data_IF_853571715939
#
_entry.id   IF_853571715939
#
_cell.length_a   1.000
_cell.length_b   1.000
_cell.length_c   1.000
_cell.angle_alpha   90.00
_cell.angle_beta   90.00
_cell.angle_gamma   90.00
#
_symmetry.space_group_name_H-M   'P 1'
#
loop_
_entity.id
_entity.type
_entity.pdbx_description
1 polymer ?
#
# COMPACT_ATOMS: atom_id res chain seq x y z
N UNK A 1 4.65 10.93 13.61
CA UNK A 1 6.09 11.34 12.94
C UNK A 1 6.03 10.95 11.47
N UNK A 2 6.93 12.07 10.46
CA UNK A 2 7.65 12.17 9.04
C UNK A 2 8.71 12.28 9.40
N UNK A 3 9.51 11.00 8.88
CA UNK A 3 11.01 10.89 8.80
C UNK A 3 11.38 11.45 7.01
N UNK A 4 12.59 12.05 6.78
CA UNK A 4 12.36 12.57 5.96
C UNK A 4 14.20 12.52 5.76
N UNK A 5 14.47 11.94 4.64
CA UNK A 5 16.18 11.80 4.59
C UNK A 5 16.35 12.43 3.33
N UNK A 6 17.47 13.31 3.23
CA UNK A 6 17.54 13.95 1.56
C UNK A 6 19.42 13.85 1.61
N UNK A 7 20.07 13.64 0.50
CA UNK A 7 21.65 13.96 -0.02
C UNK A 7 21.23 14.37 -1.47
N UNK A 8 22.00 15.15 -1.91
CA UNK A 8 21.49 15.48 -3.03
C UNK A 8 20.62 15.84 -3.47
N UNK A 9 20.04 14.91 -4.78
CA UNK A 9 19.15 15.26 -5.50
C UNK A 9 18.20 13.20 -5.39
N UNK A 10 18.88 13.15 -4.49
CA UNK A 10 18.25 11.71 -3.28
C UNK A 10 17.37 11.93 -2.25
N UNK A 11 16.51 11.58 -2.35
CA UNK A 11 15.44 11.97 -1.11
C UNK A 11 14.71 10.37 -0.96
N UNK A 12 14.30 9.82 0.51
CA UNK A 12 13.74 9.48 1.19
C UNK A 12 12.36 9.98 1.92
N UNK A 13 11.27 9.61 1.83
CA UNK A 13 10.23 9.97 3.05
C UNK A 13 9.48 8.86 3.35
N UNK A 14 9.04 8.76 4.69
CA UNK A 14 7.83 7.79 4.99
C UNK A 14 7.19 8.79 5.98
N UNK A 15 5.89 8.30 5.65
CA UNK A 15 4.87 8.98 6.23
C UNK A 15 4.03 8.12 7.12
N UNK A 16 3.72 8.17 7.82
CA UNK A 16 2.63 7.02 8.71
C UNK A 16 1.44 7.69 9.81
N UNK A 17 0.06 7.51 9.10
CA UNK A 17 -0.79 8.11 9.20
C UNK A 17 -1.66 7.35 10.18
N UNK A 18 -2.09 7.50 11.72
CA UNK A 18 -2.81 5.91 12.65
C UNK A 18 -3.66 6.86 13.26
N UNK A 19 -5.21 6.94 12.68
CA UNK A 19 -6.71 7.18 13.50
C UNK A 19 -7.20 5.87 13.82
N UNK A 20 -8.11 6.53 15.10
CA UNK A 20 -8.96 6.25 15.54
C UNK A 20 -10.45 6.84 15.83
N UNK A 21 -11.54 6.70 14.93
CA UNK A 21 -12.46 7.29 15.77
C UNK A 21 -14.04 6.29 15.91
N UNK A 22 -14.79 6.81 16.57
CA UNK A 22 -15.95 6.18 17.08
C UNK A 22 -16.96 7.25 17.16
N UNK A 23 -18.14 7.00 17.06
CA UNK A 23 -19.29 7.83 17.12
C UNK A 23 -20.67 6.52 17.60
N UNK A 24 -22.03 7.21 17.40
CA UNK A 24 -23.09 6.28 17.96
C UNK A 24 -23.35 5.57 17.07
N UNK A 25 -22.96 5.60 15.97
CA UNK A 25 -23.49 4.62 14.60
C UNK A 25 -21.93 3.86 14.14
N UNK A 26 -20.81 4.16 14.45
CA UNK A 26 -19.80 3.29 13.65
C UNK A 26 -18.50 3.56 14.54
N UNK A 27 -17.39 2.80 14.32
CA UNK A 27 -16.41 3.03 14.87
C UNK A 27 -15.44 2.70 13.23
N UNK A 28 -14.08 3.44 13.44
CA UNK A 28 -13.47 3.64 12.23
C UNK A 28 -11.73 3.26 12.93
N UNK A 29 -11.09 2.29 12.47
CA UNK A 29 -9.87 2.49 13.30
C UNK A 29 -8.72 1.82 11.42
N UNK A 30 -7.97 3.22 11.04
CA UNK A 30 -6.63 2.61 10.18
C UNK A 30 -5.63 3.11 10.43
N UNK A 31 -4.57 2.70 10.03
CA UNK A 31 -3.34 3.44 9.76
C UNK A 31 -2.84 2.73 8.18
N UNK A 32 -2.32 4.10 7.79
CA UNK A 32 -1.95 4.48 6.12
C UNK A 32 0.04 4.81 6.61
N UNK A 33 0.91 3.97 6.03
CA UNK A 33 2.09 4.53 5.58
C UNK A 33 2.64 4.19 4.50
N UNK A 34 2.65 5.50 4.03
CA UNK A 34 3.42 5.80 2.32
C UNK A 34 4.66 6.09 2.78
N UNK A 35 5.68 5.63 1.69
CA UNK A 35 6.86 5.56 1.52
C UNK A 35 7.02 5.85 0.02
N UNK A 36 8.15 6.90 0.33
CA UNK A 36 8.85 7.64 -1.23
C UNK A 36 9.68 7.57 -1.11
N UNK A 37 10.72 7.00 -2.18
CA UNK A 37 12.27 7.31 -2.67
C UNK A 37 12.24 7.79 -4.10
N UNK A 38 13.25 8.98 -4.41
CA UNK A 38 13.50 9.54 -5.35
C UNK A 38 14.82 9.95 -5.92
N UNK A 39 15.50 9.54 -7.11
CA UNK A 39 16.60 10.25 -7.45
C UNK A 39 16.57 10.48 -8.71
N UNK A 40 17.75 10.56 -9.63
CA UNK A 40 17.40 11.24 -10.85
C UNK A 40 16.70 10.62 -11.76
N UNK A 41 17.26 9.31 -11.62
CA UNK A 41 16.52 7.98 -12.12
C UNK A 41 15.28 7.63 -12.06
N UNK A 42 14.84 8.35 -11.40
CA UNK A 42 12.99 8.59 -11.19
C UNK A 42 12.81 8.48 -9.92
N UNK A 43 11.17 8.06 -9.35
CA UNK A 43 10.73 7.70 -8.27
C UNK A 43 10.09 6.45 -7.79
N UNK A 44 10.21 6.07 -6.54
CA UNK A 44 9.27 4.63 -6.29
C UNK A 44 8.46 5.32 -5.21
N UNK A 45 7.18 5.27 -4.75
CA UNK A 45 6.39 5.12 -3.81
C UNK A 45 5.78 3.67 -3.52
N UNK A 46 5.30 3.72 -2.20
CA UNK A 46 4.49 2.65 -1.90
C UNK A 46 3.47 3.19 -0.84
N UNK A 47 2.49 2.68 -0.48
CA UNK A 47 1.32 2.18 0.01
C UNK A 47 1.21 0.92 0.98
N UNK A 48 0.84 1.02 2.22
CA UNK A 48 0.65 0.21 2.97
C UNK A 48 -0.99 0.51 3.85
N UNK A 49 -1.86 0.21 3.75
CA UNK A 49 -3.09 0.64 4.34
C UNK A 49 -3.69 -0.53 5.26
N UNK A 50 -3.83 -0.26 6.03
CA UNK A 50 -4.49 -1.45 6.89
C UNK A 50 -6.18 -0.64 7.27
N UNK A 51 -7.26 -0.97 7.27
CA UNK A 51 -8.62 -0.22 8.06
C UNK A 51 -9.54 -1.44 8.47
N UNK A 52 -10.22 -0.77 9.62
CA UNK A 52 -11.35 -1.55 9.64
C UNK A 52 -12.53 -0.98 10.59
N UNK A 53 -13.53 -1.09 10.27
CA UNK A 53 -14.47 -0.34 10.01
C UNK A 53 -15.90 -1.51 10.76
N UNK A 54 -16.79 -0.87 11.91
CA UNK A 54 -17.53 -1.31 12.35
C UNK A 54 -18.73 -0.60 12.42
N UNK A 55 -20.22 -0.73 12.24
CA UNK A 55 -21.31 -0.25 12.05
C UNK A 55 -22.46 -0.92 11.82
N UNK A 56 -23.57 -0.44 11.72
CA UNK A 56 -24.69 -1.08 11.66
C UNK A 56 -25.08 -1.81 10.44
N UNK A 57 -24.14 -1.46 9.19
CA UNK A 57 -24.02 -2.84 7.87
C UNK A 57 -23.34 -3.87 8.24
N UNK A 58 -22.60 -3.87 9.36
CA UNK A 58 -21.68 -5.16 9.66
C UNK A 58 -20.21 -4.16 9.91
N UNK A 59 -19.40 -5.46 9.95
CA UNK A 59 -18.34 -5.15 10.33
C UNK A 59 -17.10 -5.35 8.48
N UNK A 60 -16.11 -4.90 8.57
CA UNK A 60 -15.23 -5.21 7.29
C UNK A 60 -13.77 -4.70 7.98
N UNK A 61 -12.98 -5.48 7.45
CA UNK A 61 -11.36 -4.84 7.29
C UNK A 61 -10.91 -5.16 5.98
N UNK A 62 -10.01 -4.20 5.61
CA UNK A 62 -9.26 -3.95 4.53
C UNK A 62 -7.62 -4.07 4.97
N UNK A 63 -6.56 -5.27 4.26
CA UNK A 63 -5.30 -4.86 4.37
C UNK A 63 -5.06 -4.47 2.76
N UNK A 64 -4.23 -3.60 2.26
CA UNK A 64 -4.03 -3.19 0.84
C UNK A 64 -2.54 -3.06 0.77
N UNK A 65 -1.67 -3.37 0.18
CA UNK A 65 -0.11 -2.77 -0.20
C UNK A 65 -0.19 -2.08 -1.92
N UNK A 66 -0.19 -0.88 -2.16
CA UNK A 66 0.65 -0.51 -3.87
C UNK A 66 1.24 -0.10 -4.05
N UNK A 67 2.71 -0.28 -5.07
CA UNK A 67 3.39 0.12 -5.18
C UNK A 67 3.58 0.75 -6.61
N UNK A 68 4.29 2.01 -7.01
CA UNK A 68 4.70 2.82 -7.83
C UNK A 68 6.13 2.95 -8.22
N UNK A 69 6.67 2.65 -9.75
CA UNK A 69 7.74 3.05 -9.81
C UNK A 69 7.67 3.98 -11.01
N UNK A 70 8.06 5.29 -10.92
CA UNK A 70 8.24 6.03 -12.08
C UNK A 70 9.86 6.47 -12.83
N UNK A 71 9.96 5.74 -14.14
CA UNK A 71 11.47 5.37 -14.41
C UNK A 71 11.06 6.20 -15.95
N UNK A 72 11.93 6.84 -16.31
CA UNK A 72 11.88 8.09 -17.49
C UNK A 72 10.42 8.56 -18.01
N UNK A 73 9.49 8.66 -17.49
CA UNK A 73 8.28 8.71 -17.66
C UNK A 73 6.84 7.54 -17.79
N UNK A 74 7.48 6.69 -17.44
CA UNK A 74 6.70 5.25 -17.78
C UNK A 74 6.09 4.79 -16.13
N UNK A 75 5.21 4.74 -15.76
CA UNK A 75 4.25 4.85 -14.60
C UNK A 75 4.14 3.45 -14.69
N UNK A 76 5.10 2.46 -13.77
CA UNK A 76 4.21 0.50 -13.40
C UNK A 76 4.05 1.01 -12.22
N UNK A 77 2.78 0.19 -11.81
CA UNK A 77 2.15 -0.12 -10.63
C UNK A 77 1.63 -1.44 -10.51
N UNK A 78 1.55 -1.72 -9.48
CA UNK A 78 1.43 -2.90 -8.59
C UNK A 78 0.82 -3.16 -7.33
N UNK A 79 0.35 -3.74 -6.62
CA UNK A 79 -0.32 -4.03 -5.96
C UNK A 79 -1.58 -5.47 -5.63
N UNK A 80 -1.68 -5.26 -3.75
CA UNK A 80 -2.96 -6.07 -4.05
C UNK A 80 -3.67 -5.69 -2.77
N UNK A 81 -4.70 -6.18 -2.54
CA UNK A 81 -5.63 -6.12 -1.20
C UNK A 81 -6.37 -7.54 -0.88
N UNK A 82 -6.78 -7.25 0.33
CA UNK A 82 -7.67 -8.44 1.04
C UNK A 82 -8.47 -7.79 2.21
N UNK A 83 -9.45 -8.42 1.79
CA UNK A 83 -11.15 -7.87 2.05
C UNK A 83 -11.74 -8.77 2.86
N UNK A 84 -12.00 -8.28 4.35
CA UNK A 84 -12.95 -8.99 4.91
C UNK A 84 -14.48 -8.54 4.82
N UNK A 85 -15.74 -8.88 4.55
CA UNK A 85 -16.72 -8.56 4.22
C UNK A 85 -17.56 -8.21 5.20
N UNK A 86 -18.71 -7.78 5.18
CA UNK A 86 -20.00 -7.94 6.40
C UNK A 86 -20.83 -9.11 5.99
N UNK A 87 -20.86 -9.32 5.33
CA UNK A 87 -21.61 -10.50 4.52
C UNK A 87 -20.66 -12.21 5.34
N UNK A 88 -19.62 -12.12 5.32
CA UNK A 88 -18.69 -13.29 6.13
C UNK A 88 -18.04 -13.81 4.85
N UNK A 89 -17.79 -13.03 3.82
CA UNK A 89 -16.62 -13.28 2.89
C UNK A 89 -15.40 -12.47 2.93
N UNK A 90 -14.38 -13.23 2.52
CA UNK A 90 -13.09 -12.55 2.15
C UNK A 90 -12.90 -12.58 0.61
N UNK A 91 -12.01 -12.01 -0.02
CA UNK A 91 -11.46 -11.31 -1.05
C UNK A 91 -10.03 -11.28 -0.85
N UNK A 92 -9.09 -11.86 -1.76
CA UNK A 92 -8.06 -11.28 -1.88
C UNK A 92 -7.64 -10.85 -3.23
N UNK A 93 -7.39 -9.51 -3.76
CA UNK A 93 -7.14 -9.07 -5.29
C UNK A 93 -5.79 -8.74 -5.83
N UNK A 94 -5.00 -9.42 -6.38
CA UNK A 94 -3.73 -8.84 -6.81
C UNK A 94 -4.01 -7.64 -8.21
N UNK A 95 -3.66 -6.49 -8.41
CA UNK A 95 -3.50 -6.14 -9.52
C UNK A 95 -2.37 -5.58 -9.47
N UNK A 96 -1.65 -6.85 -10.37
CA UNK A 96 -0.07 -6.41 -10.90
C UNK A 96 0.19 -6.53 -12.69
N UNK A 97 0.48 -5.55 -13.26
CA UNK A 97 1.28 -5.61 -14.73
C UNK A 97 2.23 -6.57 -14.71
N UNK A 98 2.36 -7.31 -14.02
CA UNK A 98 3.53 -8.91 -13.88
C UNK A 98 3.43 -9.41 -12.15
N UNK A 99 2.76 -10.44 -12.18
CA UNK A 99 2.50 -11.23 -11.26
C UNK A 99 3.52 -12.32 -10.96
N UNK A 100 4.35 -12.79 -10.10
CA UNK A 100 5.66 -13.71 -9.96
C UNK A 100 5.57 -13.66 -8.45
N UNK A 101 5.11 -15.32 -8.38
CA UNK A 101 5.68 -15.68 -6.99
C UNK A 101 7.13 -16.02 -7.07
N UNK A 102 7.63 -15.21 -5.84
CA UNK A 102 9.69 -15.68 -6.39
C UNK A 102 9.64 -16.34 -4.83
N UNK A 103 10.53 -17.74 -5.01
CA UNK A 103 11.02 -17.67 -3.53
C UNK A 103 12.48 -18.21 -4.20
N UNK A 104 13.40 -17.37 -3.06
CA UNK A 104 14.70 -17.35 -3.59
C UNK A 104 15.51 -16.32 -4.55
N UNK A 105 14.92 -14.80 -4.76
CA UNK A 105 15.36 -14.26 -5.31
C UNK A 105 15.73 -13.78 -6.82
N UNK A 106 15.44 -14.76 -7.57
CA UNK A 106 15.45 -14.77 -8.91
C UNK A 106 14.20 -14.28 -10.03
N UNK A 107 14.51 -13.16 -10.43
CA UNK A 107 13.62 -12.65 -11.70
C UNK A 107 14.59 -12.86 -13.09
N UNK A 108 14.97 -13.97 -13.26
CA UNK A 108 16.28 -14.25 -14.18
C UNK A 108 14.86 -14.84 -15.49
N UNK A 109 14.86 -14.15 -16.47
CA UNK A 109 13.99 -14.05 -17.72
C UNK A 109 15.21 -14.68 -18.34
N UNK A 110 14.60 -15.85 -19.44
CA UNK A 110 15.70 -15.79 -20.95
C UNK A 110 14.97 -15.64 -22.08
N UNK A 111 15.21 -14.22 -22.47
CA UNK A 111 14.77 -13.96 -24.08
C UNK A 111 14.89 -15.27 -24.62
#
# INVERSE_FOLDING_TARGET
MRRCRRFANNSASIISVSQAQANQTSAQASINQDLTARTDAGTVSGQFLMGATSSAAGVSVRIAAYVKTDRYGAPFYGGWFLDALPNGAARFVDDANFFALTANGGLTYLF
#
